data_IF_221266657355
#
_entry.id   IF_221266657355
#
_cell.length_a   1.000
_cell.length_b   1.000
_cell.length_c   1.000
_cell.angle_alpha   90.00
_cell.angle_beta   90.00
_cell.angle_gamma   90.00
#
_symmetry.space_group_name_H-M   'P 1'
#
loop_
_entity.id
_entity.type
_entity.pdbx_description
1 polymer ?
#
# COMPACT_ATOMS: atom_id res chain seq x y z
N UNK A 1 -1.91 -14.90 16.15
CA UNK A 1 -0.77 -14.57 16.32
C UNK A 1 -0.57 -15.95 15.59
N UNK A 2 0.34 -16.56 15.05
CA UNK A 2 1.07 -17.69 14.11
C UNK A 2 1.73 -18.39 15.95
N UNK A 3 0.86 -19.43 16.02
CA UNK A 3 1.74 -19.98 16.88
C UNK A 3 2.96 -21.11 16.40
N UNK A 4 4.33 -21.30 17.40
CA UNK A 4 5.16 -22.04 17.27
C UNK A 4 5.74 -23.05 16.01
N UNK A 5 4.11 -23.85 15.99
CA UNK A 5 4.42 -25.15 15.22
C UNK A 5 3.68 -25.04 14.01
N UNK A 6 3.46 -24.03 13.77
CA UNK A 6 2.57 -23.47 12.21
C UNK A 6 3.90 -24.06 11.22
N UNK A 7 3.77 -24.68 10.30
CA UNK A 7 5.20 -24.46 9.26
C UNK A 7 4.39 -23.94 8.16
N UNK A 8 3.42 -23.10 7.93
CA UNK A 8 3.00 -22.86 6.79
C UNK A 8 4.15 -21.74 6.17
N UNK A 9 4.29 -22.07 5.33
CA UNK A 9 5.19 -20.63 4.47
C UNK A 9 4.55 -19.63 4.73
N UNK A 10 3.24 -18.94 4.67
CA UNK A 10 3.03 -17.67 5.81
C UNK A 10 3.40 -17.46 6.96
N UNK A 11 3.35 -18.22 7.78
CA UNK A 11 3.46 -18.71 9.03
C UNK A 11 5.09 -18.13 9.85
N UNK A 12 5.98 -18.63 8.21
CA UNK A 12 7.10 -18.75 8.65
C UNK A 12 7.53 -17.46 7.87
N UNK A 13 6.89 -16.89 6.69
CA UNK A 13 7.29 -15.91 6.48
C UNK A 13 6.98 -14.78 7.49
N UNK A 14 5.90 -14.58 7.95
CA UNK A 14 5.41 -13.44 9.15
C UNK A 14 6.27 -13.56 10.20
N UNK A 15 6.47 -14.67 10.62
CA UNK A 15 7.84 -14.68 11.59
C UNK A 15 9.36 -14.18 11.14
N UNK A 16 9.81 -14.25 10.07
CA UNK A 16 11.00 -13.71 9.83
C UNK A 16 11.03 -12.20 9.02
N UNK A 17 10.03 -11.42 8.86
CA UNK A 17 10.11 -9.99 8.79
C UNK A 17 10.15 -9.45 10.05
N UNK A 18 10.26 -8.20 9.91
CA UNK A 18 10.70 -7.20 10.73
C UNK A 18 9.57 -6.72 10.78
N UNK A 19 8.93 -7.30 11.71
CA UNK A 19 7.47 -5.97 12.30
C UNK A 19 7.77 -4.44 12.16
N UNK A 20 8.85 -4.12 12.25
CA UNK A 20 8.91 -2.63 13.06
C UNK A 20 9.11 -1.97 11.35
N UNK A 21 9.39 -2.67 10.04
CA UNK A 21 10.06 -1.95 8.57
C UNK A 21 8.31 -2.38 8.16
N UNK A 22 7.55 -3.32 8.83
CA UNK A 22 6.60 -3.57 7.97
C UNK A 22 5.76 -2.28 8.95
N UNK A 23 5.54 -1.93 9.95
CA UNK A 23 4.85 -0.61 10.20
C UNK A 23 5.47 0.36 9.80
N UNK A 24 6.51 0.67 9.67
CA UNK A 24 7.06 2.32 8.72
C UNK A 24 6.77 2.29 7.51
N UNK A 25 6.66 1.00 6.67
CA UNK A 25 6.50 1.28 5.56
C UNK A 25 4.92 1.26 5.28
N UNK A 26 4.39 0.61 6.09
CA UNK A 26 2.72 0.85 5.64
C UNK A 26 2.31 2.17 6.34
N UNK A 27 2.46 2.53 7.56
CA UNK A 27 2.92 4.03 7.84
C UNK A 27 3.23 5.15 6.43
N UNK A 28 3.98 5.23 6.02
CA UNK A 28 4.84 5.67 4.74
C UNK A 28 3.89 5.83 3.75
N UNK A 29 3.09 4.21 3.44
CA UNK A 29 2.14 3.95 2.02
C UNK A 29 1.11 5.09 2.46
N UNK A 30 0.47 4.82 3.91
CA UNK A 30 -1.44 5.64 4.04
C UNK A 30 -0.61 6.91 4.01
N UNK A 31 -0.05 7.29 4.64
CA UNK A 31 0.77 8.70 4.21
C UNK A 31 1.09 9.20 2.87
N UNK A 32 1.25 8.09 2.24
CA UNK A 32 1.40 8.78 0.53
C UNK A 32 0.20 9.24 -0.24
N UNK A 33 -0.54 8.24 0.14
CA UNK A 33 -2.02 7.58 -0.20
C UNK A 33 -2.43 9.16 0.07
N UNK A 34 -2.33 9.27 1.12
CA UNK A 34 -3.66 10.72 2.15
C UNK A 34 -2.55 12.12 0.94
N UNK A 35 -1.23 12.17 1.38
CA UNK A 35 -0.75 13.23 0.35
C UNK A 35 -1.23 13.48 -1.10
N UNK A 36 -1.21 12.17 -1.74
CA UNK A 36 -1.90 12.01 -3.13
C UNK A 36 -3.45 12.77 -2.90
N UNK A 37 -4.10 12.45 -1.83
CA UNK A 37 -5.59 12.79 -2.16
C UNK A 37 -5.82 14.09 -2.04
N UNK A 38 -4.88 14.35 -0.80
CA UNK A 38 -5.19 16.22 -0.86
C UNK A 38 -4.67 16.67 -1.81
N UNK A 39 -3.63 16.48 -2.48
CA UNK A 39 -3.24 17.49 -3.59
C UNK A 39 -3.84 17.36 -4.98
N UNK A 40 -4.89 15.66 -4.91
CA UNK A 40 -5.12 16.03 -6.80
C UNK A 40 -6.93 16.23 -6.39
N UNK A 41 -7.53 15.85 -5.01
CA UNK A 41 -8.93 16.32 -4.85
C UNK A 41 -9.76 17.95 -5.45
N UNK A 42 -8.38 18.96 -5.59
CA UNK A 42 -8.38 19.89 -6.05
C UNK A 42 -9.65 20.44 -7.16
N UNK A 43 -10.20 21.48 -6.96
CA UNK A 43 -11.11 22.07 -8.39
C UNK A 43 -9.95 21.94 -9.59
N UNK A 44 -8.81 22.13 -10.06
CA UNK A 44 -8.62 21.96 -11.16
C UNK A 44 -8.70 20.23 -11.62
N UNK A 45 -8.73 19.40 -11.04
CA UNK A 45 -8.92 18.09 -11.54
C UNK A 45 -10.12 17.83 -11.87
N UNK A 46 -11.31 18.32 -11.60
CA UNK A 46 -12.74 18.35 -11.99
C UNK A 46 -13.00 19.26 -12.90
N UNK A 47 -11.71 19.90 -13.63
CA UNK A 47 -11.95 21.16 -14.63
C UNK A 47 -10.84 20.16 -15.97
N UNK A 48 -10.04 19.28 -15.66
CA UNK A 48 -9.38 18.88 -16.64
C UNK A 48 -9.86 17.45 -16.65
N UNK A 49 -10.20 16.77 -16.10
CA UNK A 49 -10.77 15.19 -15.90
C UNK A 49 -11.93 15.42 -16.01
N UNK A 50 -13.00 14.47 -16.23
CA UNK A 50 -14.63 14.52 -15.94
C UNK A 50 -15.21 13.75 -14.67
N UNK A 51 -14.02 12.91 -14.15
CA UNK A 51 -14.14 12.86 -12.98
C UNK A 51 -13.06 13.53 -11.77
N UNK A 52 -13.40 14.15 -10.32
CA UNK A 52 -12.63 14.85 -9.01
C UNK A 52 -11.30 13.39 -9.07
N UNK A 53 -11.21 12.22 -9.14
CA UNK A 53 -11.10 11.23 -8.31
C UNK A 53 -9.91 10.50 -8.89
N UNK A 54 -9.99 10.72 -11.18
CA UNK A 54 -9.20 10.13 -11.57
C UNK A 54 -7.98 9.64 -11.18
N UNK A 55 -7.10 10.66 -10.83
CA UNK A 55 -5.78 10.55 -10.52
C UNK A 55 -5.68 9.85 -9.62
N UNK A 56 -6.28 10.39 -8.23
CA UNK A 56 -6.27 9.45 -7.41
C UNK A 56 -6.48 7.70 -7.36
N UNK A 57 -7.43 7.76 -8.09
CA UNK A 57 -7.92 6.03 -8.27
C UNK A 57 -6.52 5.34 -9.37
N UNK A 58 -6.25 6.00 -9.94
CA UNK A 58 -4.62 5.38 -10.94
C UNK A 58 -3.77 5.21 -9.70
N UNK A 59 -3.30 6.55 -8.69
CA UNK A 59 -2.07 6.17 -7.70
C UNK A 59 -2.63 5.22 -6.88
N UNK A 60 -3.77 4.84 -6.68
CA UNK A 60 -3.99 3.59 -5.85
C UNK A 60 -3.80 2.08 -6.29
N UNK A 61 -4.15 2.27 -7.78
CA UNK A 61 -4.08 1.24 -8.64
C UNK A 61 -2.38 0.83 -8.10
N UNK A 62 -1.29 1.76 -8.58
CA UNK A 62 0.22 1.70 -8.52
C UNK A 62 0.32 1.54 -7.21
N UNK A 63 0.04 1.75 -6.48
CA UNK A 63 0.37 1.47 -5.15
C UNK A 63 -0.19 0.27 -4.32
N UNK A 64 -1.08 -0.21 -4.97
CA UNK A 64 -1.57 -1.77 -4.35
C UNK A 64 -0.61 -2.85 -5.36
N UNK A 65 -0.56 -2.72 -6.43
CA UNK A 65 0.38 -3.67 -7.49
C UNK A 65 1.81 -3.31 -7.16
N UNK A 66 2.14 -2.28 -6.56
CA UNK A 66 3.80 -2.31 -5.85
C UNK A 66 3.67 -2.96 -4.42
N UNK A 67 2.51 -3.03 -4.27
CA UNK A 67 2.27 -3.84 -2.26
C UNK A 67 2.27 -5.48 -2.66
N UNK A 68 1.94 -5.67 -3.62
CA UNK A 68 1.61 -6.91 -4.34
C UNK A 68 2.96 -7.90 -4.68
N UNK A 69 3.77 -6.78 -5.82
CA UNK A 69 5.09 -7.46 -5.75
C UNK A 69 5.83 -7.22 -4.72
N UNK A 70 5.79 -6.76 -4.02
CA UNK A 70 6.93 -6.07 -2.66
C UNK A 70 6.02 -7.35 -1.67
N UNK A 71 5.36 -8.18 -1.71
CA UNK A 71 5.13 -9.58 -0.48
C UNK A 71 5.55 -10.63 -1.74
N UNK A 72 5.44 -10.52 -2.91
CA UNK A 72 5.52 -11.31 -4.27
C UNK A 72 6.95 -11.74 -3.88
N UNK A 73 7.99 -10.66 -4.14
CA UNK A 73 9.54 -10.92 -3.77
C UNK A 73 9.88 -11.33 -2.29
N UNK A 74 9.18 -11.12 -1.71
CA UNK A 74 9.37 -11.54 -0.31
C UNK A 74 9.31 -12.71 0.19
N UNK A 75 8.99 -13.75 -0.89
CA UNK A 75 8.36 -14.70 -0.32
C UNK A 75 10.12 -15.78 -1.00
#
# INVERSE_FOLDING_TARGET
MFKRYETGILAIWWRSVDKTTIFLGLSLLISGNIFNFLSTSTIPSEKLYDSKYFLFYKHIFFSVSGLVILIFLSF
#
